data_IF_426667918200
#
_entry.id   IF_426667918200
#
_cell.length_a   1.000
_cell.length_b   1.000
_cell.length_c   1.000
_cell.angle_alpha   90.00
_cell.angle_beta   90.00
_cell.angle_gamma   90.00
#
_symmetry.space_group_name_H-M   'P 1'
#
loop_
_entity.id
_entity.type
_entity.pdbx_description
1 polymer ?
#
# COMPACT_ATOMS: atom_id res chain seq x y z
N UNK A 1 31.96 -16.22 24.18
CA UNK A 1 32.92 -15.27 25.18
C UNK A 1 33.12 -14.04 23.93
N UNK A 2 32.70 -13.08 23.98
CA UNK A 2 33.46 -11.72 23.60
C UNK A 2 32.27 -10.87 23.59
N UNK A 3 32.52 -9.53 24.35
CA UNK A 3 31.29 -8.72 24.69
C UNK A 3 30.62 -7.81 23.53
N UNK A 4 29.42 -7.87 24.04
CA UNK A 4 28.84 -6.11 24.15
C UNK A 4 29.53 -5.26 23.58
N UNK A 5 28.64 -4.31 22.66
CA UNK A 5 29.01 -2.54 22.72
C UNK A 5 27.47 -2.36 22.62
N UNK A 6 26.75 -2.64 24.02
CA UNK A 6 25.62 -1.21 24.08
C UNK A 6 25.60 -0.11 23.99
N UNK A 7 25.39 0.51 23.21
CA UNK A 7 25.69 2.12 23.08
C UNK A 7 24.52 2.43 24.03
N UNK A 8 25.18 2.71 24.89
CA UNK A 8 24.01 3.49 26.36
C UNK A 8 24.31 5.09 26.19
N UNK A 9 23.23 5.72 24.95
CA UNK A 9 22.84 7.28 24.94
C UNK A 9 22.69 7.65 25.76
N UNK A 10 23.04 8.84 26.32
CA UNK A 10 22.94 9.38 27.71
C UNK A 10 21.25 10.02 26.85
N UNK A 11 20.56 10.06 27.70
CA UNK A 11 19.35 10.97 28.02
C UNK A 11 20.16 11.79 29.07
N UNK A 12 19.60 12.90 28.48
CA UNK A 12 19.90 14.54 29.69
C UNK A 12 18.25 14.48 30.58
N UNK A 13 18.42 13.55 31.56
CA UNK A 13 17.62 14.05 32.63
C UNK A 13 17.09 15.40 32.62
N UNK A 14 15.94 15.45 32.60
CA UNK A 14 15.63 17.07 33.12
C UNK A 14 14.74 16.65 34.75
N UNK A 15 16.04 17.17 36.01
CA UNK A 15 15.33 17.01 36.62
C UNK A 15 14.22 18.20 37.21
N UNK A 16 13.11 18.32 37.82
CA UNK A 16 12.64 19.02 38.91
C UNK A 16 10.75 19.19 38.85
N UNK A 17 10.19 18.36 39.19
CA UNK A 17 8.33 18.58 39.75
C UNK A 17 8.20 19.87 40.30
N UNK A 18 6.90 20.25 39.14
CA UNK A 18 5.85 20.86 39.87
C UNK A 18 5.17 20.47 38.82
N UNK A 19 3.40 20.44 39.52
CA UNK A 19 2.63 20.61 39.01
C UNK A 19 2.12 21.83 38.32
N UNK A 20 3.29 22.58 37.57
CA UNK A 20 3.16 23.97 36.81
C UNK A 20 2.62 23.80 35.40
N UNK A 21 1.78 24.62 35.21
CA UNK A 21 0.94 25.12 33.68
C UNK A 21 1.78 24.39 32.71
N UNK A 22 1.39 23.12 32.14
CA UNK A 22 1.55 22.65 30.60
C UNK A 22 1.25 23.87 29.61
N UNK A 23 1.89 25.12 29.96
CA UNK A 23 1.65 26.59 28.69
C UNK A 23 3.01 26.23 28.74
N UNK A 24 4.02 25.91 28.34
CA UNK A 24 5.41 25.81 27.30
C UNK A 24 4.57 25.57 25.92
N UNK A 25 4.46 26.47 24.72
CA UNK A 25 4.50 25.79 23.63
C UNK A 25 5.60 24.95 23.16
N UNK A 26 4.94 23.60 22.85
CA UNK A 26 5.78 22.65 22.33
C UNK A 26 5.84 22.69 21.29
N UNK A 27 6.99 22.46 20.43
CA UNK A 27 7.59 21.87 18.85
C UNK A 27 8.41 21.15 18.57
N UNK A 28 7.85 20.38 17.22
CA UNK A 28 8.27 19.44 16.82
C UNK A 28 9.06 20.01 15.71
N UNK A 29 10.58 19.50 15.66
CA UNK A 29 11.30 20.22 14.58
C UNK A 29 11.29 18.76 13.38
N UNK A 30 10.93 19.87 12.49
CA UNK A 30 10.91 18.20 11.45
C UNK A 30 11.66 18.79 10.12
N UNK A 31 12.84 17.98 9.55
CA UNK A 31 13.88 18.20 8.53
C UNK A 31 13.50 17.22 7.11
N UNK A 32 13.56 18.27 5.88
CA UNK A 32 13.81 17.74 4.71
C UNK A 32 15.80 17.32 4.44
N UNK A 33 15.84 16.05 4.27
CA UNK A 33 17.14 16.26 3.55
C UNK A 33 17.51 17.19 2.47
N UNK A 34 18.63 17.52 1.55
CA UNK A 34 18.83 18.23 0.97
C UNK A 34 18.63 17.73 -0.25
N UNK A 35 18.87 16.66 -0.50
CA UNK A 35 18.94 15.18 -1.57
C UNK A 35 17.35 14.52 -1.52
N UNK A 36 16.32 15.29 -0.22
CA UNK A 36 15.09 14.40 -0.19
C UNK A 36 14.28 15.09 -1.81
N UNK A 37 13.23 14.51 -1.28
CA UNK A 37 11.97 14.95 -2.43
C UNK A 37 10.97 15.96 -1.63
N UNK A 38 10.32 16.61 -2.55
CA UNK A 38 9.40 17.58 -2.50
C UNK A 38 7.70 16.74 -2.25
N UNK A 39 7.09 17.38 -1.31
CA UNK A 39 5.58 16.64 -1.59
C UNK A 39 5.20 15.96 -0.09
N UNK A 40 3.93 16.41 0.48
CA UNK A 40 3.31 16.25 1.87
C UNK A 40 4.03 14.61 2.19
N UNK A 41 4.19 14.42 3.07
CA UNK A 41 4.52 12.88 4.49
C UNK A 41 4.30 13.08 5.41
N UNK A 42 3.71 11.63 5.70
CA UNK A 42 3.37 11.33 7.08
C UNK A 42 4.83 10.88 7.94
N UNK A 43 4.74 12.07 9.05
CA UNK A 43 6.07 11.26 10.08
C UNK A 43 5.80 11.01 11.36
N UNK A 44 6.38 10.08 11.79
CA UNK A 44 6.01 9.92 13.71
C UNK A 44 6.56 10.59 14.57
N UNK A 45 6.24 10.85 15.26
CA UNK A 45 6.43 12.04 16.33
C UNK A 45 6.14 10.92 17.74
N UNK A 46 7.27 10.42 18.37
CA UNK A 46 7.05 10.37 20.08
C UNK A 46 7.58 11.12 20.92
N UNK A 47 6.48 11.44 21.87
CA UNK A 47 6.26 12.75 22.96
C UNK A 47 6.18 11.63 23.91
N UNK A 48 6.83 12.40 24.94
CA UNK A 48 6.35 11.88 26.40
C UNK A 48 4.98 12.11 26.69
N UNK A 49 4.75 11.08 27.76
CA UNK A 49 3.20 10.54 27.87
C UNK A 49 2.31 12.09 28.04
N UNK A 50 2.78 12.95 29.66
CA UNK A 50 2.36 14.34 29.59
C UNK A 50 1.46 15.30 28.05
N UNK A 51 2.33 15.04 26.90
CA UNK A 51 1.77 15.06 25.67
C UNK A 51 0.40 14.23 25.34
N UNK A 52 -0.30 13.09 25.80
CA UNK A 52 -0.82 12.45 24.68
C UNK A 52 -2.09 13.39 24.70
N UNK A 53 -2.33 13.28 23.30
CA UNK A 53 -3.39 13.98 22.87
C UNK A 53 -3.46 14.79 22.35
N UNK A 54 -2.16 15.56 22.31
CA UNK A 54 -1.66 16.80 21.56
C UNK A 54 -1.72 16.61 20.10
N UNK A 55 -1.85 18.04 19.24
CA UNK A 55 -2.07 18.20 18.25
C UNK A 55 -1.29 18.95 16.93
N UNK A 56 -0.76 17.94 16.12
CA UNK A 56 0.18 19.51 15.43
C UNK A 56 -1.10 20.86 15.02
N UNK A 57 -0.66 22.16 15.37
CA UNK A 57 -1.22 23.22 15.39
C UNK A 57 -1.93 23.83 14.24
N UNK A 58 -1.52 23.18 12.96
CA UNK A 58 -1.14 24.06 11.63
C UNK A 58 -1.18 22.67 10.53
N UNK A 59 -1.02 21.55 10.83
CA UNK A 59 -0.85 20.15 9.90
C UNK A 59 -1.70 19.21 10.72
N UNK A 60 -2.23 18.52 9.59
CA UNK A 60 -2.59 16.72 9.85
C UNK A 60 -2.25 16.15 11.08
N UNK A 61 -2.94 15.77 12.38
CA UNK A 61 -2.23 14.80 13.18
C UNK A 61 -3.09 14.10 13.76
N UNK A 62 -2.50 12.43 14.14
CA UNK A 62 -3.37 12.19 14.99
C UNK A 62 -2.78 11.05 15.63
N UNK A 63 -3.57 10.22 16.87
CA UNK A 63 -2.42 9.55 17.63
C UNK A 63 -2.73 8.10 17.01
N UNK A 64 -1.63 7.83 17.13
CA UNK A 64 -2.26 5.93 16.71
C UNK A 64 -1.50 5.29 17.74
N UNK A 65 -1.51 3.67 17.74
CA UNK A 65 -0.35 2.86 18.13
C UNK A 65 0.61 2.50 16.91
N UNK A 66 1.48 2.53 16.52
CA UNK A 66 3.07 1.65 15.94
C UNK A 66 2.85 0.36 15.86
N UNK A 67 3.69 0.09 14.97
CA UNK A 67 3.68 -1.45 15.04
C UNK A 67 5.18 -1.89 16.21
N UNK A 68 5.28 -1.39 17.09
CA UNK A 68 6.15 -1.55 18.52
C UNK A 68 4.82 -1.62 19.89
N UNK A 69 3.49 -1.43 19.65
CA UNK A 69 2.50 -0.94 20.23
C UNK A 69 2.41 0.65 20.84
N UNK A 70 3.41 1.20 20.27
CA UNK A 70 3.73 2.40 21.05
C UNK A 70 3.02 3.53 20.49
N UNK A 71 2.42 4.43 21.62
CA UNK A 71 1.34 5.80 21.46
C UNK A 71 2.49 6.44 20.50
N UNK A 72 2.29 6.90 19.57
CA UNK A 72 2.93 7.76 18.62
C UNK A 72 1.96 8.85 18.24
N UNK A 73 2.57 10.27 17.59
CA UNK A 73 1.77 11.37 17.01
C UNK A 73 2.12 11.04 15.38
N UNK A 74 1.18 10.46 14.64
CA UNK A 74 1.50 11.00 12.95
C UNK A 74 0.82 12.11 12.62
N UNK A 75 2.33 13.19 11.89
CA UNK A 75 1.80 14.55 11.59
C UNK A 75 1.57 14.13 9.76
N UNK A 76 1.47 14.97 9.39
CA UNK A 76 1.62 15.06 7.93
C UNK A 76 2.00 16.46 7.22
N UNK A 77 3.18 16.92 6.71
CA UNK A 77 3.83 18.10 6.46
C UNK A 77 4.87 18.09 5.19
N UNK A 78 4.47 19.39 4.20
CA UNK A 78 5.69 19.28 3.28
C UNK A 78 6.35 20.21 3.92
N UNK A 79 8.07 19.86 3.64
CA UNK A 79 8.92 20.51 3.97
C UNK A 79 9.72 20.30 2.76
N UNK A 80 10.40 21.77 2.09
CA UNK A 80 11.40 21.85 1.03
C UNK A 80 12.72 21.04 1.42
N UNK A 81 13.20 20.13 0.49
CA UNK A 81 14.35 19.54 0.57
C UNK A 81 15.21 20.89 1.12
N UNK A 82 16.16 20.36 1.79
CA UNK A 82 17.36 20.74 2.52
C UNK A 82 16.49 21.45 3.81
N UNK A 83 15.73 21.84 3.78
CA UNK A 83 14.98 22.84 4.93
C UNK A 83 14.34 21.87 6.19
N UNK A 84 14.45 22.71 7.11
CA UNK A 84 13.40 22.34 8.72
C UNK A 84 12.53 23.31 8.94
N UNK A 85 11.51 22.25 9.73
CA UNK A 85 10.28 23.47 10.04
C UNK A 85 10.19 22.84 11.95
N UNK A 86 9.28 24.07 12.30
CA UNK A 86 9.40 23.70 13.97
C UNK A 86 8.03 24.10 13.68
N UNK A 87 7.58 22.22 14.03
CA UNK A 87 5.72 22.79 14.06
C UNK A 87 5.38 22.83 15.61
N UNK A 88 4.58 23.70 15.70
CA UNK A 88 4.03 24.01 17.18
C UNK A 88 2.74 22.84 17.41
N UNK A 89 2.35 22.17 18.23
CA UNK A 89 1.66 21.60 19.07
C UNK A 89 0.81 22.01 20.06
N UNK A 90 -0.58 21.80 19.97
CA UNK A 90 -1.46 22.37 20.81
C UNK A 90 -2.06 21.19 21.42
N UNK A 91 -2.80 21.47 22.72
CA UNK A 91 -3.38 20.57 24.03
C UNK A 91 -4.70 20.26 23.51
N UNK A 92 -5.18 19.21 23.90
CA UNK A 92 -7.20 19.24 23.42
C UNK A 92 -7.70 19.89 22.98
N UNK A 93 -7.65 20.50 24.15
CA UNK A 93 -8.68 21.54 24.83
C UNK A 93 -8.43 22.59 23.83
N UNK A 94 -7.68 22.99 23.77
CA UNK A 94 -7.58 23.73 21.91
C UNK A 94 -7.34 23.65 20.65
N UNK A 95 -7.98 22.05 20.76
CA UNK A 95 -7.98 21.18 19.30
C UNK A 95 -9.23 21.18 18.84
N UNK A 96 -10.28 21.88 19.56
CA UNK A 96 -11.81 21.95 18.91
C UNK A 96 -12.20 22.25 17.92
N UNK A 97 -11.18 22.51 16.82
CA UNK A 97 -11.70 23.06 15.38
C UNK A 97 -10.73 22.04 14.22
N UNK A 98 -9.68 21.39 14.58
CA UNK A 98 -9.33 20.61 13.62
C UNK A 98 -9.60 19.70 13.32
N UNK A 99 -10.60 19.97 11.64
CA UNK A 99 -11.60 19.19 11.40
C UNK A 99 -10.33 18.15 10.55
N UNK A 100 -9.89 16.97 11.50
CA UNK A 100 -8.90 16.16 10.61
C UNK A 100 -10.39 15.44 9.61
N UNK A 101 -9.82 15.56 8.20
CA UNK A 101 -10.88 14.65 7.31
C UNK A 101 -10.23 13.04 6.97
N UNK A 102 -10.64 12.60 7.23
CA UNK A 102 -10.51 11.01 6.96
C UNK A 102 -9.95 10.86 5.36
N UNK A 103 -8.87 10.19 5.07
CA UNK A 103 -7.86 10.55 3.96
C UNK A 103 -7.03 9.25 3.85
N UNK A 104 -7.10 8.34 4.37
CA UNK A 104 -7.04 7.13 4.21
C UNK A 104 -7.78 5.25 4.97
N UNK A 105 -8.18 4.60 4.26
CA UNK A 105 -9.12 3.50 4.67
C UNK A 105 -8.65 2.13 4.14
N UNK A 106 -9.02 1.22 5.03
CA UNK A 106 -8.53 0.04 4.18
C UNK A 106 -9.61 -0.73 4.87
N UNK A 107 -10.94 -1.58 4.18
CA UNK A 107 -11.84 -2.72 4.43
C UNK A 107 -11.41 -3.77 3.79
N UNK A 108 -11.99 -5.13 4.46
CA UNK A 108 -13.09 -6.08 3.49
C UNK A 108 -14.21 -6.05 4.09
N UNK A 109 -15.21 -6.94 3.11
CA UNK A 109 -16.66 -6.48 3.59
C UNK A 109 -16.98 -7.93 2.84
N UNK A 110 -17.50 -8.17 4.00
CA UNK A 110 -18.48 -9.91 3.49
C UNK A 110 -20.19 -10.15 3.08
N UNK A 111 -19.94 -10.54 2.02
CA UNK A 111 -21.85 -10.28 1.84
C UNK A 111 -22.39 -11.21 2.76
N UNK A 112 -23.29 -10.77 3.24
CA UNK A 112 -24.78 -11.61 4.01
C UNK A 112 -25.92 -11.77 3.45
N UNK A 113 -26.96 -12.68 4.57
CA UNK A 113 -28.23 -13.17 4.19
C UNK A 113 -28.38 -13.96 2.74
N UNK A 114 -27.09 -15.01 2.40
CA UNK A 114 -27.41 -15.62 1.66
C UNK A 114 -26.71 -17.13 2.21
N UNK A 115 -26.36 -17.84 1.12
CA UNK A 115 -25.81 -19.12 1.07
C UNK A 115 -25.23 -19.61 0.27
N UNK A 116 -24.50 -20.13 0.20
CA UNK A 116 -23.46 -20.94 -0.41
C UNK A 116 -24.06 -21.91 -1.44
N UNK A 117 -24.04 -21.87 -2.95
CA UNK A 117 -23.88 -22.94 -4.74
C UNK A 117 -23.16 -23.40 -4.93
N UNK A 118 -22.79 -24.44 -4.63
CA UNK A 118 -20.80 -25.06 -5.03
C UNK A 118 -19.86 -23.40 -4.93
N UNK A 119 -19.46 -22.66 -5.76
CA UNK A 119 -18.69 -21.94 -5.48
C UNK A 119 -19.14 -20.28 -5.71
N UNK A 120 -20.89 -20.52 -5.70
CA UNK A 120 -21.36 -18.81 -5.93
C UNK A 120 -22.18 -18.57 -4.26
N UNK A 121 -21.98 -17.89 -3.81
CA UNK A 121 -22.92 -17.39 -3.10
C UNK A 121 -24.09 -16.75 -3.14
N UNK A 122 -25.00 -17.17 -3.00
CA UNK A 122 -26.52 -16.81 -3.46
C UNK A 122 -27.31 -15.79 -2.62
N UNK A 123 -27.51 -14.67 -2.63
CA UNK A 123 -28.86 -13.75 -1.77
C UNK A 123 -29.53 -12.81 -2.51
N UNK A 124 -30.79 -13.27 -1.91
CA UNK A 124 -32.20 -12.76 -2.36
C UNK A 124 -32.13 -11.08 -1.85
N UNK A 125 -31.32 -10.89 -0.75
CA UNK A 125 -31.47 -9.60 -0.52
C UNK A 125 -29.99 -9.55 0.49
N UNK A 126 -29.22 -8.91 0.42
CA UNK A 126 -27.81 -8.66 1.34
C UNK A 126 -27.84 -7.24 1.96
N UNK A 127 -26.74 -7.56 2.25
CA UNK A 127 -26.05 -5.87 2.34
C UNK A 127 -24.39 -6.99 2.85
N UNK A 128 -23.51 -5.52 2.75
CA UNK A 128 -21.73 -6.35 3.37
C UNK A 128 -21.28 -5.51 4.50
N UNK A 129 -21.13 -6.84 5.30
CA UNK A 129 -20.53 -6.46 6.76
C UNK A 129 -18.97 -6.03 6.50
N UNK A 130 -18.71 -4.90 6.69
CA UNK A 130 -16.81 -4.72 7.49
C UNK A 130 -16.71 -6.00 8.15
N UNK A 131 -15.39 -6.43 8.23
CA UNK A 131 -14.55 -7.50 9.35
C UNK A 131 -13.19 -6.79 9.32
N UNK A 132 -12.98 -7.37 10.22
CA UNK A 132 -11.32 -6.99 11.43
C UNK A 132 -10.89 -8.21 10.71
N UNK A 133 -10.93 -9.50 10.63
CA UNK A 133 -9.89 -10.53 10.25
C UNK A 133 -11.01 -11.68 9.44
N UNK A 134 -10.55 -11.95 8.50
CA UNK A 134 -10.77 -12.98 7.49
C UNK A 134 -10.21 -14.09 7.29
N UNK A 135 -10.97 -15.64 6.87
CA UNK A 135 -10.32 -16.32 6.67
C UNK A 135 -11.16 -17.40 5.65
N UNK A 136 -9.84 -17.02 4.34
CA UNK A 136 -11.24 -17.54 2.96
C UNK A 136 -12.06 -18.60 3.57
N UNK A 137 -13.13 -19.09 2.85
CA UNK A 137 -14.01 -20.43 2.94
C UNK A 137 -13.45 -21.29 2.05
N UNK A 138 -13.17 -22.84 2.05
CA UNK A 138 -12.68 -23.70 0.86
C UNK A 138 -13.30 -23.39 -0.84
N UNK A 139 -15.03 -22.83 -0.73
CA UNK A 139 -15.40 -22.25 -1.81
C UNK A 139 -14.88 -21.00 -2.17
N UNK A 140 -14.20 -20.28 -1.88
CA UNK A 140 -13.94 -18.61 -2.72
C UNK A 140 -13.12 -18.86 -3.81
N UNK A 141 -13.29 -18.33 -4.55
CA UNK A 141 -12.62 -18.52 -6.02
C UNK A 141 -13.38 -16.93 -6.78
N UNK A 142 -12.99 -16.59 -7.73
CA UNK A 142 -13.60 -16.06 -8.72
C UNK A 142 -14.71 -15.77 -8.96
N UNK A 143 -15.56 -14.55 -8.62
CA UNK A 143 -17.07 -14.66 -8.79
C UNK A 143 -17.96 -15.49 -7.86
N UNK A 144 -17.09 -15.44 -7.01
CA UNK A 144 -18.05 -16.20 -5.76
C UNK A 144 -19.30 -15.07 -5.34
N UNK A 145 -19.33 -13.66 -5.23
CA UNK A 145 -19.87 -12.44 -4.86
C UNK A 145 -19.56 -12.57 -3.31
N UNK A 146 -19.30 -13.49 -2.83
CA UNK A 146 -19.04 -13.44 -1.72
C UNK A 146 -18.09 -12.39 -0.87
N UNK A 147 -17.52 -11.60 -1.17
CA UNK A 147 -16.66 -10.52 -0.97
C UNK A 147 -16.99 -9.23 -1.92
N UNK A 148 -17.19 -8.31 -1.62
CA UNK A 148 -17.11 -6.92 -2.06
C UNK A 148 -15.70 -6.71 -2.95
N UNK A 149 -16.22 -6.35 -4.11
CA UNK A 149 -15.29 -6.07 -5.34
C UNK A 149 -13.92 -7.30 -4.86
N UNK A 150 -14.41 -8.94 -4.81
CA UNK A 150 -13.70 -9.88 -4.48
C UNK A 150 -12.30 -10.03 -4.04
N UNK A 151 -12.35 -8.91 -2.49
CA UNK A 151 -11.39 -8.89 -1.39
C UNK A 151 -11.47 -7.31 -0.96
N UNK A 152 -9.73 -7.49 -0.24
CA UNK A 152 -9.58 -5.97 0.73
C UNK A 152 -9.54 -4.76 -0.75
N UNK A 153 -9.93 -3.78 -0.13
CA UNK A 153 -10.01 -2.76 -0.92
C UNK A 153 -9.13 -1.47 0.29
N UNK A 154 -8.39 -0.75 -0.46
CA UNK A 154 -7.78 0.72 0.23
C UNK A 154 -7.44 2.31 -0.55
N UNK A 155 -7.12 2.66 0.56
CA UNK A 155 -7.55 3.98 -0.52
C UNK A 155 -6.30 5.21 0.17
N UNK A 156 -6.16 6.16 -0.40
CA UNK A 156 -5.26 7.49 0.20
C UNK A 156 -6.70 8.19 -0.33
N UNK A 157 -6.44 9.39 0.25
CA UNK A 157 -7.33 10.40 -0.61
C UNK A 157 -6.81 10.92 -2.43
N UNK A 158 -5.60 10.04 -2.25
CA UNK A 158 -5.04 10.16 -4.16
C UNK A 158 -5.67 9.25 -5.14
N UNK A 159 -5.83 8.18 -4.53
CA UNK A 159 -5.95 6.60 -5.23
C UNK A 159 -6.26 5.32 -4.15
N UNK A 160 -7.19 4.68 -4.87
CA UNK A 160 -7.64 3.42 -4.44
C UNK A 160 -7.06 1.98 -5.01
N UNK A 161 -6.87 0.84 -4.65
CA UNK A 161 -6.77 -0.59 -4.75
C UNK A 161 -7.78 -1.38 -4.47
N UNK A 162 -7.43 -2.30 -5.09
CA UNK A 162 -8.05 -3.83 -4.50
C UNK A 162 -7.12 -4.91 -4.53
N UNK A 163 -7.50 -5.94 -3.79
CA UNK A 163 -6.49 -6.73 -4.15
C UNK A 163 -7.44 -8.00 -4.13
N UNK A 164 -7.65 -9.38 -5.30
CA UNK A 164 -8.96 -10.52 -5.48
C UNK A 164 -7.75 -11.37 -4.98
N UNK A 165 -8.67 -11.34 -3.59
CA UNK A 165 -8.23 -12.55 -2.22
C UNK A 165 -8.58 -13.98 -2.82
N UNK A 166 -8.75 -14.45 -4.21
CA UNK A 166 -8.68 -15.61 -4.12
C UNK A 166 -7.50 -16.09 -5.36
N UNK A 167 -7.69 -17.07 -6.03
CA UNK A 167 -6.34 -17.64 -6.80
C UNK A 167 -5.48 -16.77 -7.22
N UNK A 168 -6.26 -15.83 -7.97
CA UNK A 168 -5.80 -14.62 -9.04
C UNK A 168 -4.60 -14.24 -8.25
N UNK A 169 -4.80 -13.79 -7.11
CA UNK A 169 -3.80 -12.54 -6.29
C UNK A 169 -3.47 -11.39 -6.93
N UNK A 170 -4.16 -10.53 -7.55
CA UNK A 170 -3.91 -9.38 -7.96
C UNK A 170 -4.28 -8.16 -7.87
N UNK A 171 -3.43 -6.97 -7.86
CA UNK A 171 -3.98 -5.92 -7.33
C UNK A 171 -4.20 -5.31 -8.63
N UNK A 172 -5.64 -4.54 -8.31
CA UNK A 172 -6.64 -3.45 -8.92
C UNK A 172 -6.35 -2.19 -8.71
N UNK A 173 -6.66 -1.19 -9.68
CA UNK A 173 -6.82 0.40 -9.59
C UNK A 173 -8.00 1.23 -9.67
N UNK A 174 -8.42 1.68 -8.46
CA UNK A 174 -9.60 2.88 -8.77
C UNK A 174 -9.42 4.04 -8.45
N UNK A 175 -9.43 4.46 -9.77
CA UNK A 175 -9.05 5.75 -9.79
C UNK A 175 -10.47 6.90 -8.81
N UNK A 176 -9.94 8.16 -8.24
CA UNK A 176 -10.96 8.52 -7.55
C UNK A 176 -10.69 10.63 -8.05
N UNK A 177 -11.99 10.50 -8.05
CA UNK A 177 -12.37 12.15 -8.54
C UNK A 177 -12.07 12.84 -7.68
N UNK A 178 -12.52 12.57 -5.86
CA UNK A 178 -11.94 13.76 -4.79
C UNK A 178 -11.04 12.99 -3.80
N UNK A 179 -11.12 13.97 -3.03
CA UNK A 179 -9.91 13.62 -1.90
C UNK A 179 -10.45 12.31 -0.72
N UNK A 180 -12.10 12.20 -0.65
CA UNK A 180 -12.68 12.00 0.47
C UNK A 180 -12.41 10.29 0.05
N UNK A 181 -12.05 9.67 1.46
CA UNK A 181 -12.52 8.42 1.50
C UNK A 181 -13.88 7.59 0.70
N UNK A 182 -13.49 6.94 -0.35
CA UNK A 182 -15.26 6.39 -0.80
C UNK A 182 -15.74 5.22 -0.61
N UNK A 183 -14.38 4.25 -0.35
CA UNK A 183 -14.67 2.82 -0.55
C UNK A 183 -15.37 2.25 0.56
N UNK A 184 -15.84 2.71 1.30
CA UNK A 184 -17.74 2.52 2.26
C UNK A 184 -18.62 2.72 1.52
N UNK A 185 -18.63 3.65 0.46
CA UNK A 185 -19.91 3.30 -0.19
C UNK A 185 -19.97 2.54 -1.82
N UNK A 186 -18.53 2.53 -2.11
CA UNK A 186 -18.45 1.83 -3.34
C UNK A 186 -19.18 -0.15 -3.74
N UNK A 187 -20.05 -0.75 -4.82
CA UNK A 187 -20.38 -1.70 -4.99
C UNK A 187 -21.26 -1.95 -3.78
N UNK A 188 -22.56 -1.22 -3.15
CA UNK A 188 -22.89 -1.77 -1.77
C UNK A 188 -24.29 -2.17 -2.62
N UNK A 189 -24.35 -2.00 -3.83
CA UNK A 189 -25.17 -2.40 -4.53
C UNK A 189 -25.47 -3.87 -5.58
N UNK A 190 -23.44 -4.40 -5.15
CA UNK A 190 -23.46 -5.91 -5.46
C UNK A 190 -22.34 -5.84 -6.12
N UNK A 191 -22.20 -5.76 -7.82
CA UNK A 191 -21.05 -6.04 -8.23
C UNK A 191 -20.56 -5.11 -9.39
N UNK A 192 -21.51 -4.73 -10.38
CA UNK A 192 -21.11 -4.40 -11.40
C UNK A 192 -20.93 -2.80 -11.13
N UNK A 193 -21.44 -2.11 -10.45
CA UNK A 193 -21.46 -0.32 -10.45
C UNK A 193 -19.97 0.10 -10.43
N UNK A 194 -19.24 -0.56 -9.79
CA UNK A 194 -18.03 0.07 -9.93
C UNK A 194 -17.17 0.16 -10.97
N UNK A 195 -17.35 -0.62 -12.05
CA UNK A 195 -16.79 -0.70 -12.83
C UNK A 195 -17.18 0.34 -13.91
N UNK A 196 -18.09 1.01 -13.48
CA UNK A 196 -18.34 2.33 -14.78
C UNK A 196 -17.68 3.99 -13.53
N UNK A 197 -17.22 4.61 -14.45
CA UNK A 197 -17.00 5.90 -14.15
C UNK A 197 -18.26 7.01 -13.33
N UNK A 198 -18.16 6.88 -12.00
CA UNK A 198 -19.13 7.83 -10.96
C UNK A 198 -18.34 8.60 -10.85
N UNK A 199 -19.59 9.43 -9.97
CA UNK A 199 -18.77 10.89 -9.03
C UNK A 199 -17.25 10.91 -8.44
N UNK A 200 -17.51 9.58 -7.67
CA UNK A 200 -16.08 8.69 -6.80
C UNK A 200 -15.09 8.54 -7.17
N UNK A 201 -15.06 8.19 -8.42
CA UNK A 201 -14.32 7.33 -9.25
C UNK A 201 -14.45 6.12 -10.01
N UNK A 202 -13.74 5.32 -9.88
CA UNK A 202 -13.96 3.99 -10.82
C UNK A 202 -12.86 2.92 -10.88
N UNK A 203 -13.41 1.43 -11.26
CA UNK A 203 -12.33 0.40 -11.48
C UNK A 203 -11.82 0.62 -12.85
N UNK A 204 -10.21 0.89 -12.73
CA UNK A 204 -9.49 1.44 -14.02
C UNK A 204 -8.25 0.77 -14.70
N UNK A 205 -8.03 -0.38 -13.93
CA UNK A 205 -7.22 -1.16 -14.65
C UNK A 205 -7.90 -2.33 -15.22
N UNK A 206 -7.45 -3.18 -16.11
CA UNK A 206 -8.38 -4.37 -16.50
C UNK A 206 -6.86 -5.37 -16.06
N UNK A 207 -6.59 -6.01 -15.08
CA UNK A 207 -5.76 -6.97 -14.80
C UNK A 207 -5.32 -8.13 -15.73
N UNK A 208 -6.14 -8.33 -16.83
CA UNK A 208 -6.14 -9.83 -17.34
C UNK A 208 -5.94 -11.04 -16.35
N UNK A 209 -4.86 -11.62 -17.06
CA UNK A 209 -3.84 -12.75 -16.59
C UNK A 209 -2.67 -12.38 -16.16
N UNK A 210 -2.51 -10.91 -15.62
CA UNK A 210 -1.30 -10.63 -15.16
C UNK A 210 -1.10 -10.55 -13.73
N UNK A 211 -0.04 -9.92 -12.94
CA UNK A 211 -0.32 -9.52 -11.32
C UNK A 211 -1.10 -7.84 -11.63
N UNK A 212 -1.54 -7.55 -11.97
CA UNK A 212 -1.83 -5.98 -12.22
C UNK A 212 -0.78 -5.29 -11.68
N UNK A 213 -1.20 -4.20 -10.72
CA UNK A 213 0.05 -3.57 -10.20
C UNK A 213 0.93 -4.03 -8.98
N UNK A 214 1.50 -4.93 -9.13
CA UNK A 214 2.83 -5.23 -8.06
C UNK A 214 2.01 -6.65 -7.04
N UNK A 215 1.00 -7.27 -7.34
CA UNK A 215 0.67 -8.56 -6.72
C UNK A 215 1.94 -9.47 -6.68
N UNK A 216 2.10 -10.69 -5.60
CA UNK A 216 3.09 -11.07 -6.15
C UNK A 216 2.36 -12.67 -6.69
N UNK A 217 3.30 -13.22 -7.32
CA UNK A 217 3.67 -14.00 -7.73
C UNK A 217 4.77 -15.34 -7.86
N UNK A 218 4.76 -16.32 -8.70
CA UNK A 218 5.95 -17.30 -8.60
C UNK A 218 6.45 -17.65 -10.35
N UNK A 219 7.45 -17.28 -10.94
CA UNK A 219 7.96 -17.70 -11.97
C UNK A 219 8.40 -19.17 -11.68
N UNK A 220 7.39 -19.72 -12.91
CA UNK A 220 7.94 -21.20 -12.88
C UNK A 220 8.32 -21.63 -14.37
N UNK A 221 8.30 -22.71 -14.92
CA UNK A 221 9.11 -22.61 -16.24
C UNK A 221 7.94 -23.59 -16.30
N UNK A 222 7.11 -23.78 -17.74
CA UNK A 222 6.15 -24.55 -18.54
C UNK A 222 6.95 -25.41 -19.67
N UNK A 223 7.05 -26.53 -19.43
CA UNK A 223 8.08 -26.97 -20.71
C UNK A 223 7.03 -27.45 -21.76
N UNK A 224 7.02 -27.32 -23.14
CA UNK A 224 5.92 -27.90 -23.97
C UNK A 224 6.84 -28.99 -24.58
N UNK A 225 7.41 -29.69 -25.68
CA UNK A 225 7.54 -30.51 -26.36
C UNK A 225 8.31 -30.02 -26.95
N UNK A 226 8.05 -28.60 -27.56
CA UNK A 226 9.04 -27.94 -28.51
C UNK A 226 10.21 -26.44 -27.78
N UNK A 227 9.83 -25.87 -26.47
CA UNK A 227 10.33 -25.14 -25.63
C UNK A 227 9.93 -24.79 -24.02
N UNK A 228 10.81 -24.84 -23.48
CA UNK A 228 10.39 -23.87 -22.19
C UNK A 228 9.89 -22.47 -22.15
N UNK A 229 9.13 -22.39 -21.83
CA UNK A 229 8.57 -20.65 -21.62
C UNK A 229 8.46 -20.37 -20.10
N UNK A 230 8.66 -19.02 -19.57
CA UNK A 230 9.17 -19.00 -18.07
C UNK A 230 7.35 -18.26 -18.05
N UNK A 231 6.99 -18.72 -17.17
CA UNK A 231 5.15 -18.55 -17.11
C UNK A 231 4.91 -18.03 -15.45
N UNK A 232 4.10 -16.84 -15.43
CA UNK A 232 3.45 -16.67 -14.00
C UNK A 232 2.63 -17.82 -12.81
N UNK A 233 3.40 -18.25 -11.97
CA UNK A 233 1.86 -18.38 -11.22
C UNK A 233 1.47 -17.69 -10.62
N UNK A 234 0.06 -17.69 -10.18
CA UNK A 234 -0.32 -16.98 -9.10
C UNK A 234 -0.53 -17.82 -7.49
N UNK A 235 -1.61 -17.65 -6.73
CA UNK A 235 -1.51 -18.05 -5.55
C UNK A 235 -3.07 -19.52 -6.06
N UNK A 236 -2.47 -20.27 -6.72
CA UNK A 236 -3.12 -21.81 -7.13
C UNK A 236 -3.38 -22.74 -6.09
N UNK A 237 -2.29 -22.43 -5.53
CA UNK A 237 -1.87 -24.15 -4.15
C UNK A 237 -1.32 -23.25 -3.08
N UNK A 238 -2.94 -23.24 -2.45
CA UNK A 238 -2.55 -22.29 -1.26
C UNK A 238 -3.56 -23.08 -0.02
N UNK A 239 -2.94 -23.43 0.81
CA UNK A 239 -3.80 -24.25 1.95
C UNK A 239 -4.75 -23.41 2.78
N UNK A 240 -4.21 -22.22 3.28
CA UNK A 240 -4.87 -21.20 4.03
C UNK A 240 -4.84 -19.50 3.46
N UNK A 241 -5.43 -18.89 3.22
CA UNK A 241 -6.15 -17.48 2.89
C UNK A 241 -6.46 -16.75 4.26
N UNK A 242 -6.13 -15.96 5.01
CA UNK A 242 -6.48 -15.23 5.79
C UNK A 242 -5.89 -13.53 5.61
N UNK A 243 -7.11 -12.42 6.08
CA UNK A 243 -6.64 -10.88 6.15
C UNK A 243 -6.98 -10.54 7.12
N UNK A 244 -6.47 -9.57 8.00
CA UNK A 244 -6.22 -9.08 9.32
C UNK A 244 -5.57 -7.45 9.12
N UNK A 245 -6.93 -6.78 9.28
CA UNK A 245 -7.03 -4.99 9.55
C UNK A 245 -6.07 -4.73 10.52
N UNK A 246 -4.92 -4.00 10.26
CA UNK A 246 -3.53 -3.89 11.49
C UNK A 246 -3.73 -2.62 11.83
N UNK A 247 -4.36 -1.57 10.99
CA UNK A 247 -4.67 -0.20 11.55
C UNK A 247 -6.18 0.92 10.30
N UNK A 248 -6.53 0.93 10.92
CA UNK A 248 -7.45 2.20 9.73
C UNK A 248 -7.79 3.83 10.37
N UNK A 249 -6.71 4.33 10.77
CA UNK A 249 -6.67 5.90 10.81
C UNK A 249 -6.86 6.72 9.86
N UNK A 250 -7.36 8.33 10.12
CA UNK A 250 -7.34 8.87 8.98
C UNK A 250 -6.42 9.81 8.25
N UNK A 251 -5.10 9.14 8.93
CA UNK A 251 -3.69 9.31 7.88
C UNK A 251 -3.29 8.16 7.41
N UNK A 252 -3.51 7.27 8.20
CA UNK A 252 -3.00 6.12 7.60
C UNK A 252 -4.04 4.57 8.11
N UNK A 253 -3.64 3.97 6.84
CA UNK A 253 -4.39 2.27 6.79
C UNK A 253 -3.31 1.53 6.37
N UNK A 254 -3.22 0.08 7.19
CA UNK A 254 -3.01 -1.07 6.94
C UNK A 254 -3.61 -2.45 7.25
N UNK A 255 -3.05 -3.11 6.16
CA UNK A 255 -3.73 -4.68 6.53
C UNK A 255 -2.41 -5.90 6.05
N UNK A 256 -2.81 -7.17 6.63
CA UNK A 256 -2.17 -7.81 6.75
C UNK A 256 -3.04 -8.84 5.30
N UNK A 257 -2.39 -10.02 4.49
CA UNK A 257 -2.46 -10.73 3.98
C UNK A 257 -1.60 -12.03 4.14
N UNK A 258 -2.36 -13.03 4.92
CA UNK A 258 -1.24 -14.55 5.19
C UNK A 258 -1.17 -15.80 4.10
N UNK A 259 -0.95 -15.90 3.55
CA UNK A 259 -0.61 -17.42 2.67
C UNK A 259 -0.08 -18.61 3.59
N UNK A 260 -0.97 -19.86 3.58
CA UNK A 260 -0.20 -20.84 4.15
C UNK A 260 0.08 -21.83 2.99
N UNK A 261 1.21 -22.67 3.33
CA UNK A 261 1.66 -23.30 2.28
C UNK A 261 1.74 -23.53 0.66
N UNK A 262 1.68 -22.16 0.90
CA UNK A 262 1.90 -21.27 -1.09
C UNK A 262 2.74 -22.26 -2.11
N UNK A 263 2.07 -23.34 -2.91
CA UNK A 263 3.66 -23.81 -3.39
C UNK A 263 3.47 -23.62 -4.70
N UNK A 264 4.50 -24.08 -5.72
CA UNK A 264 4.49 -24.05 -6.97
C UNK A 264 3.77 -25.18 -7.79
N UNK A 265 3.41 -26.20 -7.25
CA UNK A 265 2.67 -27.28 -7.88
C UNK A 265 2.22 -27.91 -6.80
N UNK A 266 0.80 -28.83 -7.06
CA UNK A 266 0.21 -29.83 -6.08
C UNK A 266 1.31 -31.05 -5.33
N UNK A 267 2.13 -30.88 -5.51
CA UNK A 267 3.34 -32.03 -4.93
C UNK A 267 3.72 -31.45 -3.31
N UNK A 268 3.52 -29.58 -3.36
CA UNK A 268 3.87 -29.43 -2.72
C UNK A 268 5.04 -28.98 -2.04
N UNK A 269 5.85 -29.64 -2.34
CA UNK A 269 7.45 -30.12 -2.16
C UNK A 269 8.15 -28.72 -1.80
N UNK A 270 7.99 -27.61 -2.62
CA UNK A 270 8.27 -26.11 -2.12
C UNK A 270 7.31 -25.12 -1.60
N UNK A 271 6.77 -25.62 -0.69
CA UNK A 271 5.60 -25.09 0.07
C UNK A 271 5.96 -23.51 1.32
N UNK A 272 6.13 -22.85 0.79
CA UNK A 272 6.56 -21.33 2.09
C UNK A 272 4.72 -20.56 2.53
N UNK A 273 5.21 -20.35 3.54
CA UNK A 273 4.27 -19.35 4.05
C UNK A 273 4.69 -17.71 3.87
N UNK A 274 3.32 -16.66 3.34
CA UNK A 274 3.83 -15.58 2.53
C UNK A 274 2.99 -14.40 3.80
N UNK A 275 3.25 -13.49 4.29
CA UNK A 275 2.35 -12.59 4.75
C UNK A 275 3.08 -11.46 4.52
N UNK A 276 1.85 -10.77 3.55
CA UNK A 276 1.85 -9.37 2.57
C UNK A 276 1.46 -8.46 3.50
N UNK A 277 2.40 -7.31 4.27
CA UNK A 277 1.27 -6.37 4.65
C UNK A 277 1.73 -4.91 4.25
N UNK A 278 0.46 -4.51 3.46
CA UNK A 278 0.07 -3.74 2.94
C UNK A 278 0.21 -2.30 3.63
N UNK A 279 0.62 -1.13 3.44
CA UNK A 279 0.45 0.53 4.24
C UNK A 279 -0.15 1.34 2.83
N UNK A 280 -0.76 2.34 3.17
CA UNK A 280 -1.45 3.58 2.25
C UNK A 280 -1.37 4.64 3.11
N UNK A 281 -1.00 5.63 3.18
CA UNK A 281 -0.55 7.26 3.97
C UNK A 281 -1.55 8.02 3.30
N UNK A 282 -1.69 9.07 4.07
CA UNK A 282 -3.13 9.67 3.40
C UNK A 282 -1.71 11.08 2.69
N UNK A 283 -2.24 11.77 1.91
CA UNK A 283 -1.48 12.11 0.73
C UNK A 283 -0.65 11.45 -0.29
N UNK A 284 -0.40 10.86 0.14
CA UNK A 284 0.14 9.98 -1.45
C UNK A 284 -0.69 8.61 -1.88
N UNK A 285 -0.64 8.73 -3.08
CA UNK A 285 -0.92 7.03 -3.97
C UNK A 285 -0.11 6.06 -3.86
N UNK A 286 0.98 6.00 -2.89
CA UNK A 286 1.93 4.59 -2.79
C UNK A 286 1.64 4.23 -1.66
N UNK A 287 1.22 2.50 -1.73
CA UNK A 287 0.79 1.46 -1.01
C UNK A 287 2.31 1.10 -1.12
N UNK A 288 2.98 1.10 -0.02
CA UNK A 288 4.16 0.31 0.67
C UNK A 288 3.96 -0.78 1.02
N UNK A 289 4.75 -1.86 0.35
CA UNK A 289 4.39 -3.43 0.34
C UNK A 289 5.23 -4.22 1.11
N UNK A 290 5.48 -4.84 2.65
CA UNK A 290 6.41 -5.61 3.35
C UNK A 290 6.12 -6.58 3.28
N UNK A 291 7.13 -7.70 2.40
CA UNK A 291 6.44 -8.76 2.49
C UNK A 291 7.52 -9.98 3.60
N UNK A 292 6.98 -10.91 4.66
CA UNK A 292 7.46 -11.61 5.45
C UNK A 292 7.61 -13.06 4.30
N UNK A 293 8.60 -14.12 4.05
CA UNK A 293 8.24 -15.12 3.94
C UNK A 293 9.32 -16.39 4.84
N UNK A 294 8.68 -17.60 4.87
CA UNK A 294 9.44 -18.57 6.13
C UNK A 294 10.64 -18.95 5.31
N UNK A 295 10.56 -19.34 4.34
CA UNK A 295 12.55 -19.98 3.74
C UNK A 295 11.92 -18.70 2.13
N UNK A 296 13.72 -18.63 2.09
CA UNK A 296 14.32 -18.17 1.07
C UNK A 296 13.94 -19.00 -0.22
N UNK A 297 13.29 -18.06 -1.16
CA UNK A 297 12.65 -18.59 -2.24
C UNK A 297 13.39 -17.90 -3.54
N UNK A 298 14.05 -18.51 -4.98
CA UNK A 298 14.65 -17.84 -5.51
C UNK A 298 13.54 -17.04 -6.55
N UNK A 299 12.29 -17.61 -6.78
CA UNK A 299 11.60 -17.21 -7.91
C UNK A 299 9.92 -16.79 -7.33
N UNK A 300 10.18 -15.78 -6.76
CA UNK A 300 9.22 -14.93 -6.19
C UNK A 300 9.08 -13.65 -7.07
N UNK A 301 8.37 -13.16 -7.78
CA UNK A 301 8.35 -11.81 -8.42
C UNK A 301 7.17 -11.24 -7.90
N UNK A 302 7.21 -9.80 -8.42
CA UNK A 302 6.10 -8.82 -8.36
C UNK A 302 5.78 -8.39 -9.75
N UNK A 303 4.52 -8.23 -10.22
CA UNK A 303 4.72 -8.33 -11.63
C UNK A 303 3.94 -6.34 -11.78
N UNK A 304 4.05 -5.69 -12.75
CA UNK A 304 3.58 -4.54 -13.41
C UNK A 304 2.83 -5.37 -14.37
N UNK A 305 1.23 -5.14 -14.96
CA UNK A 305 0.55 -5.44 -16.27
C UNK A 305 1.54 -4.85 -17.13
N UNK A 306 1.42 -5.58 -18.16
CA UNK A 306 2.20 -5.10 -19.62
C UNK A 306 0.81 -4.97 -20.95
N UNK A 307 0.46 -3.69 -20.79
CA UNK A 307 -0.10 -3.39 -22.14
C UNK A 307 0.52 -3.09 -23.46
N UNK A 308 -0.04 -3.57 -24.81
CA UNK A 308 0.60 -3.04 -26.00
C UNK A 308 0.43 -1.49 -25.65
N UNK A 309 1.42 -1.23 -26.44
CA UNK A 309 1.72 -0.09 -26.84
C UNK A 309 2.02 1.55 -25.58
N UNK A 310 1.68 0.99 -24.66
CA UNK A 310 2.37 1.68 -23.13
C UNK A 310 4.01 1.96 -23.18
N UNK A 311 4.36 3.49 -22.86
CA UNK A 311 5.72 3.42 -22.76
C UNK A 311 5.83 3.23 -21.37
N UNK A 312 7.33 2.51 -21.47
CA UNK A 312 7.99 1.55 -20.64
C UNK A 312 8.56 2.68 -19.67
N UNK A 313 9.06 3.55 -18.75
CA UNK A 313 9.01 3.69 -17.78
C UNK A 313 10.74 3.13 -16.37
N UNK A 314 11.67 3.67 -16.44
CA UNK A 314 12.59 2.84 -15.47
C UNK A 314 13.57 4.37 -15.37
N UNK A 315 13.65 4.17 -13.98
CA UNK A 315 14.54 4.92 -12.87
C UNK A 315 14.99 4.59 -11.73
N UNK A 316 16.32 4.78 -11.47
CA UNK A 316 17.06 4.77 -9.98
C UNK A 316 17.40 5.97 -9.53
N UNK A 317 16.76 5.92 -8.12
CA UNK A 317 18.08 7.10 -7.27
C UNK A 317 18.17 5.86 -5.82
N UNK A 318 19.58 6.35 -5.34
CA UNK A 318 19.70 5.82 -4.04
C UNK A 318 19.33 4.39 -3.95
N UNK A 319 18.55 3.72 -2.97
CA UNK A 319 17.98 2.33 -3.00
C UNK A 319 17.31 1.61 -3.64
N UNK A 320 16.89 2.61 -4.19
CA UNK A 320 15.26 2.33 -5.19
C UNK A 320 15.39 2.35 -6.70
N UNK A 321 14.59 1.42 -7.20
CA UNK A 321 14.61 1.42 -8.72
C UNK A 321 13.11 1.41 -9.26
N UNK A 322 12.45 1.97 -9.92
CA UNK A 322 11.16 2.23 -10.36
C UNK A 322 11.47 1.22 -12.07
N UNK A 323 10.14 0.15 -12.04
CA UNK A 323 9.67 0.31 -13.77
C UNK A 323 7.95 0.44 -13.68
N UNK A 324 7.84 1.15 -14.31
CA UNK A 324 6.29 1.60 -14.53
C UNK A 324 5.56 1.96 -15.90
N UNK A 325 4.57 1.96 -16.29
CA UNK A 325 4.21 1.74 -17.53
C UNK A 325 3.17 3.71 -17.34
N UNK A 326 3.18 3.88 -18.68
CA UNK A 326 2.29 5.27 -19.08
C UNK A 326 1.62 5.11 -20.43
N UNK A 327 0.11 5.64 -20.26
CA UNK A 327 -0.73 5.52 -21.55
C UNK A 327 -1.90 5.23 -21.08
N UNK A 328 -2.58 4.93 -22.63
CA UNK A 328 -4.28 4.67 -22.40
C UNK A 328 -3.99 2.78 -21.70
N UNK A 329 -4.51 3.28 -20.65
CA UNK A 329 -4.36 1.49 -19.84
C UNK A 329 -5.73 1.96 -18.94
N UNK A 330 -6.71 2.71 -18.81
CA UNK A 330 -7.63 2.49 -18.62
C UNK A 330 -8.59 2.32 -18.69
N UNK A 331 -9.85 1.86 -18.42
CA UNK A 331 -10.66 1.22 -19.16
C UNK A 331 -12.60 2.07 -19.18
N UNK A 332 -12.14 2.75 -17.91
CA UNK A 332 -13.22 3.80 -17.74
C UNK A 332 -13.90 4.69 -18.96
N UNK A 333 -13.29 4.84 -19.97
CA UNK A 333 -12.96 6.06 -20.96
C UNK A 333 -12.35 5.43 -22.53
N UNK A 334 -12.33 6.12 -23.93
CA UNK A 334 -11.42 6.05 -24.60
C UNK A 334 -10.37 7.16 -24.32
N UNK A 335 -9.52 6.34 -24.72
CA UNK A 335 -8.10 7.52 -24.39
C UNK A 335 -7.85 8.17 -22.92
N UNK A 336 -8.46 7.54 -21.80
CA UNK A 336 -8.19 7.94 -20.83
C UNK A 336 -6.69 7.23 -20.28
N UNK A 337 -5.68 8.06 -20.03
CA UNK A 337 -4.15 7.79 -19.38
C UNK A 337 -4.49 6.96 -18.02
N UNK A 338 -3.58 6.37 -17.43
CA UNK A 338 -2.88 5.70 -16.04
C UNK A 338 -2.10 5.77 -16.19
N UNK A 339 -1.27 6.24 -15.08
CA UNK A 339 0.76 5.73 -14.72
C UNK A 339 0.33 4.76 -13.60
N UNK A 340 0.82 3.24 -13.70
CA UNK A 340 1.34 2.42 -13.38
C UNK A 340 2.68 2.56 -12.94
N UNK A 341 3.30 1.65 -11.42
CA UNK A 341 4.61 1.72 -11.08
C UNK A 341 4.74 0.61 -10.20
N UNK A 342 5.59 0.14 -10.09
CA UNK A 342 6.32 -1.28 -9.04
C UNK A 342 7.90 -0.29 -8.95
N UNK A 343 8.07 -0.33 -7.43
CA UNK A 343 8.98 0.68 -6.76
C UNK A 343 10.05 -0.48 -5.72
N UNK A 344 11.34 -0.85 -6.12
CA UNK A 344 11.59 -1.73 -5.86
C UNK A 344 13.19 -1.63 -4.84
N UNK A 345 13.61 -2.59 -4.06
CA UNK A 345 14.95 -2.13 -3.06
C UNK A 345 16.10 -2.51 -4.20
N UNK A 346 16.67 -1.90 -4.50
CA UNK A 346 17.94 -2.43 -5.75
C UNK A 346 18.48 -3.68 -5.43
N UNK A 347 18.41 -3.69 -4.04
CA UNK A 347 19.30 -4.81 -3.08
C UNK A 347 19.45 -6.42 -3.40
N UNK A 348 17.77 -6.03 -3.25
CA UNK A 348 16.67 -7.21 -3.02
C UNK A 348 16.33 -8.10 -4.26
N UNK A 349 16.55 -7.03 -5.12
CA UNK A 349 16.16 -7.57 -6.87
C UNK A 349 17.42 -8.32 -7.43
N UNK A 350 17.15 -9.49 -8.32
CA UNK A 350 17.93 -10.06 -8.72
C UNK A 350 17.38 -9.58 -10.34
N UNK A 351 17.06 -9.18 -11.18
CA UNK A 351 15.93 -8.46 -12.54
C UNK A 351 15.01 -7.91 -12.66
N UNK A 352 15.22 -7.53 -13.44
CA UNK A 352 13.38 -6.38 -13.73
C UNK A 352 13.47 -6.85 -14.90
N UNK A 353 12.81 -7.79 -15.88
CA UNK A 353 12.32 -8.08 -17.48
C UNK A 353 11.10 -8.09 -17.55
N UNK A 354 10.91 -8.43 -18.97
CA UNK A 354 9.35 -8.45 -19.09
C UNK A 354 8.81 -9.67 -19.46
N UNK A 355 7.68 -10.48 -18.94
CA UNK A 355 7.30 -11.48 -19.05
C UNK A 355 6.07 -11.41 -20.34
N UNK A 356 5.65 -12.74 -20.31
CA UNK A 356 3.96 -12.55 -20.91
C UNK A 356 3.12 -11.82 -21.13
N UNK A 357 2.78 -11.28 -19.66
CA UNK A 357 1.17 -10.69 -19.00
C UNK A 357 1.93 -8.97 -18.39
N UNK A 358 3.68 -9.28 -17.84
CA UNK A 358 3.94 -8.62 -16.99
C UNK A 358 5.35 -7.85 -17.52
N UNK A 359 5.66 -6.46 -16.71
CA UNK A 359 6.94 -6.62 -16.41
C UNK A 359 7.49 -6.62 -14.84
N UNK A 360 8.03 -7.50 -14.96
CA UNK A 360 8.12 -8.77 -13.84
C UNK A 360 9.45 -8.12 -13.17
N UNK A 361 9.61 -7.93 -11.64
CA UNK A 361 10.75 -7.62 -10.62
C UNK A 361 10.85 -8.95 -9.72
N UNK A 362 12.20 -10.03 -10.31
CA UNK A 362 12.15 -11.24 -9.61
C UNK A 362 12.97 -10.84 -8.18
N UNK A 363 12.74 -11.19 -7.28
CA UNK A 363 13.33 -11.03 -6.08
C UNK A 363 14.63 -12.15 -5.90
N UNK A 364 15.51 -11.44 -4.86
CA UNK A 364 16.73 -12.68 -4.44
C UNK A 364 16.38 -13.42 -3.35
N UNK A 365 17.01 -14.48 -3.17
CA UNK A 365 16.29 -15.45 -2.09
C UNK A 365 16.35 -14.90 -1.25
N UNK A 366 15.62 -14.38 -0.51
CA UNK A 366 15.62 -13.34 1.07
C UNK A 366 13.89 -13.94 2.05
N UNK A 367 14.12 -13.61 3.08
CA UNK A 367 12.72 -14.00 3.73
C UNK A 367 11.83 -12.42 3.93
N UNK A 368 12.74 -11.57 3.80
CA UNK A 368 12.13 -10.32 3.96
C UNK A 368 12.22 -9.43 2.42
N UNK A 369 10.81 -8.63 1.79
CA UNK A 369 10.81 -7.93 1.00
C UNK A 369 10.18 -6.61 1.13
N UNK A 370 10.98 -5.60 0.30
CA UNK A 370 10.60 -4.55 0.84
C UNK A 370 10.14 -3.64 -0.82
N UNK A 371 8.96 -3.81 -1.26
CA UNK A 371 9.07 -2.81 -2.59
C UNK A 371 7.69 -1.98 -2.18
N UNK A 372 7.18 -1.45 -3.54
CA UNK A 372 5.92 -0.23 -3.63
C UNK A 372 5.08 0.28 -4.62
N UNK A 373 3.64 -0.07 -4.86
CA UNK A 373 3.16 0.22 -5.77
C UNK A 373 2.70 1.89 -5.87
N UNK A 374 2.23 2.07 -7.13
CA UNK A 374 1.74 3.77 -7.44
C UNK A 374 1.30 3.61 -8.37
N UNK A 375 -0.24 4.43 -8.78
CA UNK A 375 -0.64 4.53 -9.68
C UNK A 375 -0.88 5.93 -9.44
N UNK A 376 -1.33 6.95 -10.96
CA UNK A 376 -1.62 8.53 -11.10
C UNK A 376 -2.40 8.28 -12.58
N UNK A 377 -4.26 8.45 -11.81
CA UNK A 377 -4.78 9.22 -12.79
C UNK A 377 -4.66 10.72 -13.45
N UNK A 378 -4.50 11.09 -14.50
CA UNK A 378 -3.74 12.33 -15.37
C UNK A 378 -5.20 13.11 -15.13
N UNK A 379 -6.52 12.97 -14.86
CA UNK A 379 -7.72 13.68 -15.16
C UNK A 379 -7.89 14.23 -13.64
N UNK A 380 -6.81 13.86 -12.69
CA UNK A 380 -6.96 13.60 -11.19
C UNK A 380 -5.93 14.97 -11.04
N UNK A 381 -4.92 14.76 -11.38
CA UNK A 381 -3.76 15.70 -11.23
C UNK A 381 -3.16 17.04 -12.39
N UNK A 382 -3.00 17.59 -12.03
CA UNK A 382 -2.67 19.05 -12.81
C UNK A 382 -1.36 18.95 -13.22
N UNK A 383 -0.77 18.19 -12.71
CA UNK A 383 0.99 18.19 -12.35
C UNK A 383 1.67 16.65 -13.55
N UNK A 384 0.79 15.72 -13.64
CA UNK A 384 0.47 14.65 -14.42
C UNK A 384 -0.24 14.37 -15.34
N UNK A 385 0.49 14.44 -16.37
CA UNK A 385 -0.07 14.82 -17.50
C UNK A 385 0.66 13.96 -18.78
N UNK A 386 1.51 13.74 -18.89
CA UNK A 386 2.51 13.39 -19.56
C UNK A 386 3.07 12.06 -19.29
N UNK A 387 3.65 11.21 -19.98
CA UNK A 387 5.04 10.28 -19.44
C UNK A 387 6.69 10.67 -18.80
N UNK A 388 6.48 12.21 -19.52
CA UNK A 388 7.69 12.73 -18.82
C UNK A 388 7.56 13.41 -17.25
N UNK A 389 6.23 13.91 -17.25
CA UNK A 389 5.95 14.35 -15.73
C UNK A 389 5.88 13.38 -14.98
N UNK A 390 5.39 12.08 -15.77
CA UNK A 390 5.11 10.96 -14.87
C UNK A 390 6.76 10.28 -14.20
N UNK A 391 7.63 10.52 -14.91
CA UNK A 391 9.00 10.24 -14.71
C UNK A 391 9.54 10.78 -13.61
N UNK A 392 9.04 12.27 -13.78
CA UNK A 392 9.90 13.30 -12.88
C UNK A 392 9.16 13.45 -11.61
N UNK A 393 7.90 12.99 -11.84
CA UNK A 393 7.25 12.31 -10.70
C UNK A 393 7.75 11.44 -9.62
N UNK A 394 7.76 10.40 -10.38
CA UNK A 394 8.60 9.08 -9.73
C UNK A 394 9.97 9.04 -9.52
N UNK A 395 10.60 9.98 -10.23
CA UNK A 395 11.99 10.20 -9.62
C UNK A 395 12.01 11.24 -8.42
N UNK A 396 10.84 12.51 -8.19
CA UNK A 396 11.17 12.71 -7.07
C UNK A 396 10.44 11.68 -5.72
N UNK A 397 9.31 10.99 -6.21
CA UNK A 397 9.02 9.70 -4.99
C UNK A 397 9.95 8.88 -4.48
N UNK A 398 10.95 8.54 -5.56
CA UNK A 398 12.58 7.43 -5.14
C UNK A 398 12.95 8.57 -3.96
N UNK A 399 13.42 9.82 -4.60
CA UNK A 399 14.08 11.04 -3.23
C UNK A 399 13.00 11.10 -1.98
N UNK A 400 12.01 10.60 -2.05
CA UNK A 400 11.37 10.82 -0.83
C UNK A 400 11.87 9.69 -0.06
N UNK A 401 11.30 8.54 -0.33
CA UNK A 401 11.76 6.86 -0.06
C UNK A 401 13.41 7.32 0.41
N UNK A 402 14.11 7.55 0.02
CA UNK A 402 15.90 7.48 0.29
C UNK A 402 15.60 8.67 1.29
N UNK A 403 14.92 9.49 1.45
CA UNK A 403 15.40 10.81 2.53
C UNK A 403 13.78 11.00 3.11
N UNK A 404 13.15 10.25 3.83
CA UNK A 404 12.07 10.40 4.64
C UNK A 404 11.66 11.97 5.37
N UNK A 405 11.09 12.34 5.55
CA UNK A 405 11.02 13.34 6.83
C UNK A 405 11.65 12.95 8.30
N UNK A 406 12.76 13.66 8.30
CA UNK A 406 12.64 12.94 10.05
C UNK A 406 12.82 14.40 11.17
N UNK A 407 12.58 13.64 11.97
CA UNK A 407 11.95 14.48 13.57
C UNK A 407 13.28 14.46 14.50
N UNK A 408 13.51 15.80 14.55
CA UNK A 408 14.80 15.90 15.18
C UNK A 408 14.29 16.24 16.96
N UNK A 409 14.79 15.36 17.62
CA UNK A 409 14.87 15.08 18.95
C UNK A 409 15.95 16.21 19.91
#
# INVERSE_FOLDING_TARGET
MKFSKIGLILVPLLASCSQGDINSALSVKVKNSADGGSGDQIFEVSLPPQYSGWKLKQYPSEWIENSEGQAVLLGAASIAPGSSASLELMPPEQATNVNLKDRAHAELSVRTGGEWQDAVYSAEGFSFEEVTSFTSPPQLTDHSYFLRYEGPGWESDQMGYRLYLDWRNAIDVFVKANDSVVLPEVGQDGYDSYHNLSSWGGDALKVGKSLGVGALGRLTEQETQDSSTQTVMHFQHVENTQYQLVSNSQLRAEFEVGYEGWSSSDAKADSIDVTTHYRIDAFDPTTHISVSVSEPSNNIVAGLVAHDGMQVIKAERGEWGVVATWGTQSILADNDNLGLAVVYRLEQVEKVFEGEHDHLVLFKPLTALDYKILAVWPKRSSDVQTAKQFEDYLVNKLKMYNHPLTVLN
#
